data_IF_398699164788
#
_entry.id   IF_398699164788
#
_cell.length_a   1.000
_cell.length_b   1.000
_cell.length_c   1.000
_cell.angle_alpha   90.00
_cell.angle_beta   90.00
_cell.angle_gamma   90.00
#
_symmetry.space_group_name_H-M   'P 1'
#
loop_
_entity.id
_entity.type
_entity.pdbx_description
1 polymer ?
#
# COMPACT_ATOMS: atom_id res chain seq x y z
N UNK A 1 -21.83 -3.77 14.18
CA UNK A 1 -21.12 -3.77 13.10
C UNK A 1 -20.10 -3.26 13.11
N UNK A 2 -18.83 -3.40 12.98
CA UNK A 2 -17.32 -2.72 12.81
C UNK A 2 -17.75 -1.63 11.64
N UNK A 3 -16.71 -0.77 11.83
CA UNK A 3 -16.42 0.28 10.72
C UNK A 3 -16.37 -0.20 9.58
N UNK A 4 -14.99 -1.33 9.79
CA UNK A 4 -14.81 -1.83 8.46
C UNK A 4 -15.93 -2.87 7.43
N UNK A 5 -16.73 -3.46 8.46
CA UNK A 5 -17.71 -4.39 7.60
C UNK A 5 -18.77 -2.81 7.49
N UNK A 6 -19.18 -1.94 7.82
CA UNK A 6 -19.90 -0.55 7.08
C UNK A 6 -19.51 -0.40 6.06
N UNK A 7 -17.99 -0.01 5.74
CA UNK A 7 -17.71 0.39 4.57
C UNK A 7 -17.73 -0.38 3.49
N UNK A 8 -17.33 -1.71 3.87
CA UNK A 8 -16.93 -3.00 2.41
C UNK A 8 -18.89 -3.25 2.23
N UNK A 9 -19.78 -2.91 3.41
CA UNK A 9 -21.08 -3.49 2.89
C UNK A 9 -21.77 -2.08 1.70
N UNK A 10 -20.83 -0.92 2.30
CA UNK A 10 -21.67 0.41 1.20
C UNK A 10 -20.94 0.33 -0.25
N UNK A 11 -19.64 -0.28 -0.14
CA UNK A 11 -19.14 -0.57 -1.21
C UNK A 11 -20.08 -1.47 -1.95
N UNK A 12 -20.19 -2.61 -1.34
CA UNK A 12 -21.19 -3.38 -1.93
C UNK A 12 -22.43 -3.44 -2.59
N UNK A 13 -23.35 -2.72 -2.13
CA UNK A 13 -24.39 -2.08 -2.58
C UNK A 13 -24.33 -0.32 -3.61
N UNK A 14 -23.24 -0.08 -3.98
CA UNK A 14 -23.38 1.19 -4.66
C UNK A 14 -22.36 0.82 -5.89
N UNK A 15 -21.07 -0.34 -6.18
CA UNK A 15 -19.88 -0.28 -6.68
C UNK A 15 -20.42 -2.19 -7.28
N UNK A 16 -19.66 -2.43 -8.58
CA UNK A 16 -19.43 -3.44 -8.77
C UNK A 16 -18.54 -4.54 -7.76
N UNK A 17 -19.13 -5.49 -8.30
CA UNK A 17 -19.06 -7.02 -7.30
C UNK A 17 -16.92 -7.07 -7.09
N UNK A 18 -16.52 -6.30 -8.50
CA UNK A 18 -15.05 -6.17 -8.79
C UNK A 18 -14.02 -4.93 -7.46
N UNK A 19 -14.58 -4.08 -7.63
CA UNK A 19 -14.28 -2.85 -6.28
C UNK A 19 -14.72 -2.83 -5.04
N UNK A 20 -15.21 -4.52 -4.56
CA UNK A 20 -15.31 -5.38 -3.44
C UNK A 20 -14.13 -5.18 -2.70
N UNK A 21 -13.58 -4.46 -1.66
CA UNK A 21 -12.08 -4.76 -0.99
C UNK A 21 -11.76 -5.85 0.01
N UNK A 22 -11.34 -6.50 -0.48
CA UNK A 22 -11.03 -7.97 0.33
C UNK A 22 -10.39 -7.38 2.25
N UNK A 23 -9.95 -6.47 2.06
CA UNK A 23 -9.12 -6.27 3.12
C UNK A 23 -9.43 -4.36 3.15
N UNK A 24 -9.60 -3.94 4.70
CA UNK A 24 -9.72 -2.72 5.01
C UNK A 24 -8.67 -2.35 6.06
N UNK A 25 -7.61 -1.82 5.80
CA UNK A 25 -6.34 -0.94 7.25
C UNK A 25 -6.87 -0.32 6.68
N UNK A 26 -6.76 0.76 8.42
CA UNK A 26 -7.18 1.77 8.92
C UNK A 26 -5.73 2.40 9.16
N UNK A 27 -4.77 4.02 8.80
CA UNK A 27 -3.84 4.05 8.80
C UNK A 27 -4.07 5.49 9.56
N UNK A 28 -3.21 5.93 10.84
CA UNK A 28 -3.18 7.33 11.49
C UNK A 28 -2.99 8.52 10.21
N UNK A 29 -2.20 8.19 9.10
CA UNK A 29 -1.56 9.11 8.28
C UNK A 29 -1.55 8.94 6.41
N UNK A 30 -2.20 9.64 5.85
CA UNK A 30 -1.82 9.50 4.25
C UNK A 30 -0.70 10.56 4.09
N UNK A 31 0.66 9.31 3.60
CA UNK A 31 1.92 9.87 3.29
C UNK A 31 1.46 10.47 1.55
N UNK A 32 1.72 11.68 2.06
CA UNK A 32 1.70 12.92 0.73
C UNK A 32 3.33 13.25 0.16
N UNK A 33 2.76 13.45 -1.59
CA UNK A 33 3.70 14.63 -1.74
C UNK A 33 4.13 15.59 -1.21
N UNK A 34 5.07 16.46 -1.69
CA UNK A 34 5.18 18.06 -1.60
C UNK A 34 4.05 18.80 -2.21
N UNK A 35 3.24 18.41 -3.28
CA UNK A 35 2.33 18.81 -4.04
C UNK A 35 1.00 18.18 -3.75
N UNK A 36 0.84 17.22 -2.48
CA UNK A 36 -0.28 16.71 -2.00
C UNK A 36 -0.87 15.32 -1.93
N UNK A 37 -0.22 15.00 -3.43
CA UNK A 37 -0.81 13.82 -4.07
C UNK A 37 -0.34 12.27 -3.19
N UNK A 38 -1.05 11.43 -2.75
CA UNK A 38 -0.77 9.82 -2.17
C UNK A 38 0.59 9.27 -2.68
N UNK A 39 1.36 9.14 -2.28
CA UNK A 39 2.50 8.28 -2.18
C UNK A 39 1.73 6.46 -2.37
N UNK A 40 1.35 6.30 -3.33
CA UNK A 40 0.88 4.47 -3.38
C UNK A 40 2.41 3.71 -3.50
N UNK A 41 3.32 4.46 -3.73
CA UNK A 41 4.61 3.47 -3.25
C UNK A 41 4.73 2.85 -2.04
N UNK A 42 4.50 3.83 -1.02
CA UNK A 42 4.48 3.72 0.37
C UNK A 42 3.46 2.31 0.59
N UNK A 43 2.45 2.47 0.50
CA UNK A 43 1.15 1.45 0.70
C UNK A 43 1.73 0.53 -0.13
N UNK A 44 2.34 0.34 -1.40
CA UNK A 44 2.73 -1.05 -1.78
C UNK A 44 3.63 -2.07 -0.89
N UNK A 45 4.90 -1.30 -0.23
CA UNK A 45 5.79 -1.49 0.13
C UNK A 45 4.96 -2.36 1.68
N UNK A 46 4.38 -1.48 2.28
CA UNK A 46 3.97 -1.70 3.23
C UNK A 46 3.06 -3.29 3.08
N UNK A 47 2.01 -3.63 2.33
CA UNK A 47 1.76 -4.48 1.71
C UNK A 47 2.27 -5.92 1.79
N UNK A 48 2.69 -5.26 0.95
CA UNK A 48 4.33 -6.96 0.18
C UNK A 48 5.20 -7.51 2.11
N UNK A 49 5.53 -6.33 2.93
CA UNK A 49 5.49 -6.96 4.35
C UNK A 49 4.91 -7.19 4.83
N UNK A 50 4.00 -7.20 4.79
CA UNK A 50 2.66 -7.82 5.68
C UNK A 50 2.39 -9.18 5.01
N UNK A 51 2.33 -9.37 3.80
CA UNK A 51 2.53 -10.66 3.24
C UNK A 51 3.87 -11.52 3.06
N UNK A 52 4.41 -11.02 3.53
CA UNK A 52 6.10 -11.78 3.86
C UNK A 52 6.61 -11.92 3.17
N UNK A 53 6.10 -10.88 1.70
CA UNK A 53 7.23 -10.77 0.50
C UNK A 53 8.30 -9.77 0.58
N UNK A 54 9.57 -9.68 1.10
CA UNK A 54 10.63 -8.87 0.99
C UNK A 54 11.26 -8.90 0.02
N UNK A 55 11.26 -7.48 -0.66
CA UNK A 55 12.05 -7.28 -1.63
C UNK A 55 13.75 -6.93 -1.27
N UNK A 56 14.38 -8.39 -1.35
CA UNK A 56 15.81 -8.58 -1.21
C UNK A 56 16.31 -7.23 -1.44
N UNK A 57 17.09 -6.08 -1.09
CA UNK A 57 17.64 -4.91 -1.44
C UNK A 57 18.48 -4.95 -2.34
N UNK A 58 17.89 -3.83 -3.76
CA UNK A 58 18.64 -4.21 -4.71
C UNK A 58 19.56 -3.18 -4.28
N UNK A 59 21.10 -3.85 -4.17
CA UNK A 59 22.13 -3.36 -3.76
C UNK A 59 22.49 -2.14 -5.43
N UNK A 60 22.81 -0.79 -4.47
CA UNK A 60 22.70 0.13 -5.44
C UNK A 60 24.45 -0.30 -6.40
N UNK A 61 24.01 -0.62 -7.68
CA UNK A 61 25.14 -0.42 -8.92
C UNK A 61 26.09 0.72 -8.27
N UNK A 62 25.73 1.74 -7.99
CA UNK A 62 26.62 2.63 -7.65
C UNK A 62 27.95 2.72 -6.13
N UNK A 63 27.63 1.36 -5.72
CA UNK A 63 28.79 0.71 -4.93
C UNK A 63 29.67 -0.43 -5.35
N UNK A 64 29.28 -0.94 -6.45
CA UNK A 64 29.94 -1.29 -7.36
C UNK A 64 31.44 -0.75 -8.03
N UNK A 65 30.96 0.65 -8.47
CA UNK A 65 31.92 1.41 -9.23
C UNK A 65 33.18 1.82 -8.21
N UNK A 66 33.07 1.61 -7.11
CA UNK A 66 34.15 2.27 -6.18
C UNK A 66 35.27 1.33 -6.07
N UNK A 67 35.04 -0.11 -6.51
CA UNK A 67 36.11 -0.68 -6.09
C UNK A 67 37.33 -1.50 -7.29
N UNK A 68 37.47 0.01 -7.98
CA UNK A 68 38.02 -0.57 -9.42
C UNK A 68 39.14 0.36 -9.53
#
# INVERSE_FOLDING_TARGET
ATLAASVQRFVRERLSAHEYPREVAFVEEMPLTTSGKIVRRVFRERAKHEAGLETSESTNFHDACRAG
#
